data_IF_854094606540
#
_entry.id   IF_854094606540
#
_cell.length_a   1.000
_cell.length_b   1.000
_cell.length_c   1.000
_cell.angle_alpha   90.00
_cell.angle_beta   90.00
_cell.angle_gamma   90.00
#
_symmetry.space_group_name_H-M   'P 1'
#
loop_
_entity.id
_entity.type
_entity.pdbx_description
1 polymer ?
#
# COMPACT_ATOMS: atom_id res chain seq x y z
N UNK A 1 0.99 4.77 16.85
CA UNK A 1 -0.72 4.29 16.92
C UNK A 1 -1.44 4.80 16.19
N UNK A 2 -2.52 5.63 16.97
CA UNK A 2 -3.54 6.15 16.19
C UNK A 2 -3.58 6.04 14.58
N UNK A 3 -3.10 6.56 13.79
CA UNK A 3 -2.81 6.33 12.56
C UNK A 3 -2.86 4.82 12.04
N UNK A 4 -1.95 4.11 12.66
CA UNK A 4 -2.18 3.14 12.23
C UNK A 4 -3.26 2.05 12.67
N UNK A 5 -3.87 2.59 13.75
CA UNK A 5 -5.23 1.74 14.27
C UNK A 5 -6.69 1.97 13.14
N UNK A 6 -6.70 3.16 12.80
CA UNK A 6 -7.84 4.05 11.88
C UNK A 6 -7.23 3.44 10.46
N UNK A 7 -5.87 3.31 10.02
CA UNK A 7 -6.16 2.50 8.62
C UNK A 7 -6.22 0.80 8.96
N UNK A 8 -6.09 0.56 10.21
CA UNK A 8 -5.62 -1.20 9.87
C UNK A 8 -7.04 -1.73 10.87
N UNK A 9 -7.49 -0.98 11.82
CA UNK A 9 -8.03 -1.78 12.70
C UNK A 9 -9.89 -1.92 12.37
N UNK A 10 -10.32 -0.63 11.71
CA UNK A 10 -11.61 -0.37 11.63
C UNK A 10 -12.16 -1.65 10.28
N UNK A 11 -13.29 -2.53 10.49
CA UNK A 11 -13.97 -2.99 9.91
C UNK A 11 -14.98 -2.91 9.96
N UNK A 12 -16.28 -3.27 9.09
CA UNK A 12 -18.08 -3.22 9.08
C UNK A 12 -18.03 -5.04 8.52
N UNK A 13 -19.49 -5.73 9.09
CA UNK A 13 -19.63 -6.63 8.55
C UNK A 13 -20.67 -6.03 7.08
N UNK A 14 -20.82 -7.03 6.09
CA UNK A 14 -21.00 -6.07 4.69
C UNK A 14 -22.13 -7.61 4.33
N UNK A 15 -23.42 -7.26 3.64
CA UNK A 15 -23.28 -8.77 3.31
C UNK A 15 -23.24 -8.57 1.35
N UNK A 16 -22.61 -8.71 0.89
CA UNK A 16 -22.01 -8.99 -0.31
C UNK A 16 -22.66 -9.66 -1.33
N UNK A 17 -23.77 -9.48 -2.38
CA UNK A 17 -24.46 -10.41 -3.74
C UNK A 17 -22.96 -11.25 -4.25
N UNK A 18 -22.45 -12.19 -4.00
CA UNK A 18 -21.32 -12.94 -4.74
C UNK A 18 -22.13 -13.90 -5.85
N UNK A 19 -21.33 -13.98 -7.02
CA UNK A 19 -22.03 -15.16 -7.75
C UNK A 19 -21.22 -15.97 -7.48
N UNK A 20 -21.72 -17.52 -7.22
CA UNK A 20 -21.04 -18.45 -7.10
C UNK A 20 -20.61 -19.35 -7.86
N UNK A 21 -19.53 -19.61 -8.81
CA UNK A 21 -19.10 -20.36 -9.90
C UNK A 21 -19.81 -21.63 -9.90
N UNK A 22 -19.90 -22.24 -8.67
CA UNK A 22 -19.90 -23.90 -8.47
C UNK A 22 -21.94 -23.86 -8.30
N UNK A 23 -22.46 -23.25 -8.28
CA UNK A 23 -23.75 -23.28 -8.46
C UNK A 23 -24.29 -22.85 -9.37
N UNK A 24 -23.78 -21.39 -9.88
CA UNK A 24 -24.36 -20.61 -10.86
C UNK A 24 -25.39 -19.82 -10.66
N UNK A 25 -25.22 -19.31 -8.82
CA UNK A 25 -26.04 -17.95 -8.64
C UNK A 25 -25.36 -17.30 -7.70
N UNK A 26 -26.37 -16.63 -7.68
CA UNK A 26 -26.08 -15.20 -6.88
C UNK A 26 -26.18 -15.72 -5.52
N UNK A 27 -25.35 -15.29 -4.87
CA UNK A 27 -25.42 -15.60 -3.18
C UNK A 27 -24.90 -14.28 -2.33
N UNK A 28 -25.92 -14.59 -1.36
CA UNK A 28 -25.06 -13.42 0.08
C UNK A 28 -24.32 -13.83 0.87
N UNK A 29 -23.09 -13.22 0.67
CA UNK A 29 -21.53 -13.57 1.85
C UNK A 29 -21.51 -12.51 2.79
N UNK A 30 -21.64 -12.58 3.81
CA UNK A 30 -20.89 -11.91 4.38
C UNK A 30 -19.65 -12.04 4.34
N UNK A 31 -19.23 -10.46 4.43
CA UNK A 31 -17.86 -10.16 4.44
C UNK A 31 -17.20 -9.02 5.19
N UNK A 32 -16.16 -8.89 5.73
CA UNK A 32 -15.65 -7.86 6.61
C UNK A 32 -14.98 -7.10 5.35
N UNK A 33 -15.44 -5.39 5.76
CA UNK A 33 -14.93 -4.50 4.87
C UNK A 33 -14.26 -3.35 5.76
N UNK A 34 -13.14 -2.71 5.31
CA UNK A 34 -12.21 -2.14 5.60
C UNK A 34 -13.59 -1.12 5.90
N UNK A 35 -13.02 -0.46 6.70
CA UNK A 35 -14.01 1.36 7.29
C UNK A 35 -13.27 2.07 6.52
N UNK A 36 -11.56 2.47 7.00
CA UNK A 36 -10.65 3.32 6.32
C UNK A 36 -10.50 3.23 4.73
N UNK A 37 -10.58 3.16 3.42
CA UNK A 37 -10.05 3.26 2.42
C UNK A 37 -9.16 3.77 1.75
N UNK A 38 -8.93 5.27 2.09
CA UNK A 38 -8.09 6.13 2.07
C UNK A 38 -7.86 7.11 3.52
N UNK A 39 -6.21 7.64 3.41
CA UNK A 39 -5.84 7.93 4.51
C UNK A 39 -4.77 9.04 3.93
N UNK A 40 -5.31 10.27 4.54
CA UNK A 40 -4.72 11.60 4.28
C UNK A 40 -3.96 12.11 5.47
N UNK A 41 -2.78 11.87 5.38
CA UNK A 41 -1.96 12.31 6.07
C UNK A 41 -1.04 13.91 6.02
N UNK A 42 -1.13 15.27 6.58
CA UNK A 42 -0.55 16.57 6.41
C UNK A 42 -0.15 16.63 7.68
N UNK A 43 1.35 16.46 7.63
CA UNK A 43 1.98 16.52 9.08
C UNK A 43 3.45 17.28 9.13
N UNK A 44 3.86 17.76 9.68
CA UNK A 44 5.11 18.79 10.31
C UNK A 44 6.12 17.45 9.18
N UNK A 45 7.43 18.25 8.91
CA UNK A 45 8.71 17.80 8.66
C UNK A 45 9.53 17.07 9.89
N UNK A 46 10.00 15.72 9.39
CA UNK A 46 10.30 15.25 11.16
C UNK A 46 9.01 14.28 11.51
N UNK A 47 8.09 14.07 11.61
CA UNK A 47 6.78 13.81 11.74
C UNK A 47 6.90 11.78 11.28
N UNK A 48 7.88 11.21 10.50
CA UNK A 48 8.01 9.70 10.31
C UNK A 48 6.85 9.58 9.46
N UNK A 49 6.23 10.31 9.06
CA UNK A 49 5.45 10.18 7.82
C UNK A 49 5.99 8.55 6.69
N UNK A 50 7.13 8.94 6.39
CA UNK A 50 7.79 7.72 5.29
C UNK A 50 7.98 6.47 6.07
N UNK A 51 8.54 6.36 7.83
CA UNK A 51 8.44 5.37 8.47
C UNK A 51 7.24 4.95 8.58
N UNK A 52 6.02 5.71 8.98
CA UNK A 52 4.43 5.11 8.72
C UNK A 52 4.04 4.08 7.43
N UNK A 53 4.41 4.76 6.03
CA UNK A 53 4.01 4.48 4.82
C UNK A 53 5.20 3.15 5.13
N UNK A 54 6.72 3.04 5.05
CA UNK A 54 7.13 1.56 5.36
C UNK A 54 6.46 0.62 5.93
N UNK A 55 6.23 1.07 7.39
CA UNK A 55 5.44 0.20 8.48
C UNK A 55 4.13 -0.48 7.75
N UNK A 56 3.34 0.27 6.99
CA UNK A 56 1.87 -0.38 6.50
C UNK A 56 2.41 -1.04 5.30
N UNK A 57 3.32 -0.66 4.29
CA UNK A 57 3.22 -1.52 3.40
C UNK A 57 4.30 -2.99 3.62
N UNK A 58 4.69 -2.85 4.41
CA UNK A 58 5.80 -4.04 5.02
C UNK A 58 4.70 -4.63 5.57
N UNK A 59 3.52 -4.47 6.81
CA UNK A 59 2.63 -5.17 6.96
C UNK A 59 1.68 -5.88 6.06
N UNK A 60 0.95 -4.96 5.33
CA UNK A 60 0.48 -5.76 4.42
C UNK A 60 1.50 -6.82 3.36
N UNK A 61 2.36 -6.67 3.04
CA UNK A 61 3.64 -7.51 2.09
C UNK A 61 3.36 -8.83 3.10
N UNK A 62 3.53 -8.79 4.65
CA UNK A 62 4.12 -10.09 5.07
C UNK A 62 2.60 -10.33 5.75
N UNK A 63 1.59 -9.89 6.04
CA UNK A 63 -0.01 -10.37 6.71
C UNK A 63 -0.66 -10.58 5.86
N UNK A 64 -1.15 -9.58 4.98
CA UNK A 64 -2.18 -10.15 4.25
C UNK A 64 -2.09 -11.32 3.30
N UNK A 65 -2.86 -12.59 3.72
CA UNK A 65 -3.03 -14.00 3.01
C UNK A 65 -3.45 -13.76 1.87
N UNK A 66 -4.07 -12.33 1.19
CA UNK A 66 -4.62 -12.45 0.17
C UNK A 66 -3.37 -12.10 -1.60
N UNK A 67 -3.81 -12.91 -2.36
CA UNK A 67 -2.37 -11.69 -3.64
C UNK A 67 -2.62 -10.56 -3.93
N UNK A 68 -1.60 -9.77 -3.07
CA UNK A 68 -1.58 -8.31 -3.36
C UNK A 68 -0.60 -7.69 -4.48
N UNK A 69 -0.89 -6.60 -4.98
CA UNK A 69 -0.27 -5.82 -5.87
C UNK A 69 -0.10 -4.13 -4.66
N UNK A 70 1.20 -3.74 -4.31
CA UNK A 70 1.30 -2.93 -3.88
C UNK A 70 2.41 -1.97 -4.21
N UNK A 71 2.05 -0.75 -4.29
CA UNK A 71 2.80 0.56 -5.45
C UNK A 71 3.23 1.93 -3.83
N UNK A 72 4.25 2.07 -4.05
CA UNK A 72 5.06 2.67 -3.15
C UNK A 72 5.27 4.24 -4.56
N UNK A 73 4.58 5.52 -4.33
CA UNK A 73 5.11 6.74 -5.12
C UNK A 73 5.52 7.60 -4.88
N UNK A 74 5.76 8.84 -5.52
CA UNK A 74 6.19 9.81 -4.84
C UNK A 74 6.74 10.74 -5.95
N UNK A 75 7.12 12.28 -6.04
CA UNK A 75 7.20 13.04 -6.90
C UNK A 75 8.65 12.61 -7.23
N UNK A 76 9.60 12.15 -7.33
CA UNK A 76 10.74 11.87 -7.55
C UNK A 76 11.03 10.30 -7.40
N UNK A 77 11.59 9.40 -7.75
CA UNK A 77 11.52 7.90 -7.58
C UNK A 77 13.21 8.18 -6.32
N UNK A 78 13.68 8.89 -6.34
CA UNK A 78 14.52 9.14 -4.94
C UNK A 78 13.96 8.77 -3.67
N UNK A 79 12.72 9.36 -3.64
CA UNK A 79 11.65 10.07 -2.41
C UNK A 79 11.05 8.55 -2.26
N UNK A 80 10.32 8.18 -3.32
CA UNK A 80 9.89 6.74 -3.32
C UNK A 80 10.63 5.76 -2.86
N UNK A 81 12.03 5.87 -3.29
CA UNK A 81 13.13 5.03 -3.14
C UNK A 81 13.72 5.05 -1.31
N UNK A 82 13.16 6.22 -0.55
CA UNK A 82 13.31 6.36 0.61
C UNK A 82 12.72 5.57 1.62
N UNK A 83 11.21 4.70 1.25
CA UNK A 83 10.06 4.42 1.79
C UNK A 83 10.93 2.65 1.30
N UNK A 84 11.25 2.66 0.28
CA UNK A 84 11.52 1.01 -0.16
C UNK A 84 13.03 0.41 0.48
N UNK A 85 13.89 1.38 0.59
CA UNK A 85 15.18 1.21 1.28
C UNK A 85 15.05 0.44 2.90
N UNK A 86 14.48 1.44 3.75
CA UNK A 86 14.18 0.55 5.27
C UNK A 86 13.50 -0.59 5.01
N UNK A 87 12.37 -0.74 4.23
CA UNK A 87 11.69 -2.23 4.18
C UNK A 87 13.01 -3.41 3.57
N UNK A 88 13.71 -2.86 3.15
CA UNK A 88 14.98 -3.92 2.45
C UNK A 88 15.89 -4.58 3.58
N UNK A 89 16.20 -3.09 3.76
CA UNK A 89 16.96 -3.47 5.62
C UNK A 89 16.03 -4.12 6.10
N UNK A 90 15.14 -3.69 6.97
CA UNK A 90 14.46 -4.28 7.37
C UNK A 90 14.04 -5.89 6.98
N UNK A 91 14.05 -6.43 6.22
CA UNK A 91 13.95 -7.52 6.26
C UNK A 91 15.26 -8.49 5.68
N UNK A 92 16.50 -7.85 5.34
CA UNK A 92 17.52 -8.71 5.32
C UNK A 92 18.19 -8.87 6.53
N UNK A 93 17.83 -8.03 7.88
CA UNK A 93 18.71 -7.61 8.87
C UNK A 93 17.59 -8.42 10.02
N UNK A 94 16.03 -8.58 9.59
CA UNK A 94 15.45 -9.67 10.80
C UNK A 94 16.06 -10.68 11.35
N UNK A 95 16.10 -10.81 12.45
CA UNK A 95 16.65 -12.01 13.38
C UNK A 95 15.55 -12.75 13.42
N UNK A 96 14.06 -12.69 13.45
CA UNK A 96 12.92 -13.08 13.87
C UNK A 96 13.02 -14.90 12.94
N UNK A 97 12.99 -15.48 13.59
CA UNK A 97 13.28 -17.20 12.55
C UNK A 97 11.91 -16.99 11.21
N UNK A 98 10.39 -16.14 11.89
CA UNK A 98 9.66 -16.50 10.36
C UNK A 98 10.27 -15.72 9.45
N UNK A 99 10.47 -14.26 9.76
CA UNK A 99 10.79 -13.56 8.54
C UNK A 99 12.72 -14.11 8.06
N UNK A 100 13.18 -15.16 9.05
CA UNK A 100 14.79 -15.54 8.12
C UNK A 100 14.37 -16.69 7.29
N UNK A 101 13.00 -17.54 7.70
CA UNK A 101 12.67 -18.26 7.16
C UNK A 101 12.17 -18.44 6.00
N UNK A 102 11.30 -16.96 5.70
CA UNK A 102 11.03 -16.63 4.35
C UNK A 102 11.79 -16.16 3.73
N UNK A 103 12.92 -15.31 4.20
CA UNK A 103 13.96 -14.38 2.89
C UNK A 103 14.84 -15.93 2.95
N UNK A 104 15.64 -16.31 3.81
CA UNK A 104 16.82 -17.68 3.92
C UNK A 104 16.51 -19.19 2.89
N UNK A 105 15.12 -19.15 3.47
CA UNK A 105 14.18 -20.60 3.09
C UNK A 105 14.92 -21.36 3.74
N UNK A 106 14.64 -22.67 4.11
CA UNK A 106 14.70 -23.70 5.09
C UNK A 106 15.41 -24.56 4.44
N UNK A 107 17.47 -24.53 5.04
CA UNK A 107 18.22 -25.24 4.55
C UNK A 107 18.13 -26.87 5.04
N UNK A 108 16.53 -27.59 4.20
CA UNK A 108 16.49 -28.91 4.93
C UNK A 108 17.81 -29.91 4.17
N UNK A 109 18.05 -30.42 5.06
CA UNK A 109 19.22 -32.06 4.97
C UNK A 109 18.05 -32.46 3.73
N UNK A 110 18.89 -32.76 2.52
CA UNK A 110 18.29 -33.41 1.44
C UNK A 110 17.92 -33.04 0.07
N UNK A 111 17.33 -33.83 -0.33
CA UNK A 111 17.94 -33.14 -2.17
C UNK A 111 16.66 -32.19 -2.54
N UNK A 112 15.83 -31.34 -1.58
CA UNK A 112 14.84 -30.50 -1.68
C UNK A 112 14.84 -29.29 -1.47
N UNK A 113 15.52 -28.40 -2.35
CA UNK A 113 15.64 -26.98 -2.17
C UNK A 113 14.25 -25.94 -1.49
N UNK A 114 14.10 -26.15 -1.01
CA UNK A 114 13.56 -25.12 -0.16
C UNK A 114 13.34 -23.65 -1.12
N UNK A 115 12.65 -23.20 -1.51
CA UNK A 115 12.45 -21.69 -2.46
C UNK A 115 12.05 -20.67 -1.38
N UNK A 116 13.19 -19.70 -1.67
CA UNK A 116 12.98 -18.83 -1.09
C UNK A 116 11.87 -18.15 -1.10
N UNK A 117 10.96 -17.92 0.05
CA UNK A 117 9.42 -17.11 -0.10
C UNK A 117 9.32 -15.19 -0.47
N UNK A 118 10.38 -14.79 0.21
CA UNK A 118 11.25 -13.37 -0.10
C UNK A 118 12.07 -13.10 -1.23
N UNK A 119 11.49 -12.79 -2.06
CA UNK A 119 13.07 -11.59 -3.15
C UNK A 119 12.91 -10.73 -3.08
N UNK A 120 13.76 -9.45 -2.75
CA UNK A 120 14.23 -8.78 -3.00
C UNK A 120 15.29 -7.92 -3.95
N UNK A 121 14.71 -7.08 -5.01
CA UNK A 121 15.13 -6.52 -6.23
C UNK A 121 15.55 -5.32 -6.17
N UNK A 122 16.04 -4.54 -7.31
CA UNK A 122 15.89 -3.08 -8.03
C UNK A 122 14.80 -2.97 -8.39
N UNK A 123 13.75 -3.81 -8.72
CA UNK A 123 12.17 -3.89 -9.05
C UNK A 123 11.26 -4.06 -8.47
N UNK A 124 11.42 -4.37 -7.19
CA UNK A 124 10.64 -4.72 -5.60
C UNK A 124 10.42 -5.51 -5.06
N UNK A 125 9.68 -5.96 -4.40
CA UNK A 125 9.82 -7.02 -3.44
C UNK A 125 8.42 -8.19 -3.52
N UNK A 126 8.84 -9.53 -3.72
CA UNK A 126 8.06 -10.53 -4.22
C UNK A 126 7.47 -11.12 -2.77
N UNK A 127 6.79 -11.36 -2.10
CA UNK A 127 6.33 -12.70 -1.54
C UNK A 127 5.65 -13.87 -2.05
N UNK A 128 6.28 -14.89 -2.51
CA UNK A 128 6.19 -16.03 -3.26
C UNK A 128 4.83 -16.48 -2.28
N UNK A 129 4.71 -16.54 -0.95
CA UNK A 129 3.67 -17.32 -0.40
C UNK A 129 2.37 -16.93 -0.61
N UNK A 130 2.06 -15.21 -0.90
CA UNK A 130 0.77 -15.34 -1.36
C UNK A 130 0.64 -14.38 -2.44
N UNK A 131 1.98 -14.91 -3.58
CA UNK A 131 1.65 -14.29 -4.84
C UNK A 131 1.79 -12.64 -4.83
N UNK A 132 2.50 -12.28 -3.96
CA UNK A 132 1.97 -10.47 -3.87
C UNK A 132 3.56 -9.63 -4.19
N UNK A 133 3.15 -8.96 -4.79
CA UNK A 133 4.18 -7.20 -5.01
C UNK A 133 4.09 -5.60 -4.78
N UNK A 134 5.66 -5.88 -4.12
CA UNK A 134 5.34 -4.16 -3.91
C UNK A 134 6.63 -3.96 -4.63
N UNK A 135 6.17 -2.97 -5.71
CA UNK A 135 6.93 -2.01 -6.44
C UNK A 135 7.01 -0.65 -6.18
N UNK A 136 7.63 0.10 -6.71
CA UNK A 136 8.12 1.44 -6.83
C UNK A 136 7.35 1.90 -7.95
N UNK A 137 6.62 2.88 -8.54
CA UNK A 137 6.20 3.45 -9.66
C UNK A 137 6.36 4.86 -9.92
N UNK A 138 6.50 5.58 -10.99
CA UNK A 138 6.69 6.67 -10.87
C UNK A 138 5.39 7.70 -10.34
N UNK A 139 5.38 8.77 -10.09
CA UNK A 139 4.48 9.85 -10.11
C UNK A 139 3.81 10.42 -11.71
N UNK A 140 3.03 9.66 -12.30
CA UNK A 140 2.39 10.68 -13.27
C UNK A 140 1.06 9.40 -13.74
N UNK A 141 0.10 10.14 -13.87
CA UNK A 141 -1.35 9.57 -14.31
C UNK A 141 -1.15 8.52 -15.05
N UNK A 142 -0.42 8.52 -16.28
CA UNK A 142 -0.19 7.31 -17.11
C UNK A 142 0.78 5.93 -16.64
N UNK A 143 1.19 6.36 -15.52
CA UNK A 143 1.85 5.27 -15.27
C UNK A 143 0.99 4.28 -13.81
N UNK A 144 0.31 5.26 -13.40
CA UNK A 144 -0.72 4.83 -12.35
C UNK A 144 -2.21 4.55 -12.80
N UNK A 145 -2.40 4.82 -13.88
CA UNK A 145 -3.66 4.39 -14.72
C UNK A 145 -4.09 2.79 -14.95
N UNK A 146 -4.73 2.20 -14.62
CA UNK A 146 -4.96 0.71 -15.01
C UNK A 146 -4.44 0.00 -14.25
N UNK A 147 -3.90 0.23 -12.89
CA UNK A 147 -3.25 -0.49 -12.08
C UNK A 147 -4.57 -0.65 -11.00
N UNK A 148 -4.39 -1.84 -11.29
CA UNK A 148 -4.85 -3.03 -10.13
C UNK A 148 -4.42 -3.14 -8.53
N UNK A 149 -3.56 -2.34 -7.91
CA UNK A 149 -3.36 -1.98 -6.74
C UNK A 149 -3.90 -2.34 -5.57
N UNK A 150 -3.86 -2.83 -4.78
CA UNK A 150 -4.71 -3.16 -3.41
C UNK A 150 -4.45 -1.93 -2.47
N UNK A 151 -2.70 -2.07 -2.56
CA UNK A 151 -2.35 -0.94 -1.26
C UNK A 151 -1.14 -0.21 -1.70
N UNK A 152 -1.68 1.43 -1.79
CA UNK A 152 -0.73 2.30 -2.33
C UNK A 152 -0.33 3.43 -1.01
N UNK A 153 0.88 3.28 -1.23
CA UNK A 153 1.43 4.75 -0.55
C UNK A 153 2.20 5.57 -1.39
N UNK A 154 1.25 7.13 -1.29
CA UNK A 154 1.65 8.57 -2.01
C UNK A 154 2.30 8.89 -0.95
N UNK A 155 3.51 9.44 -1.34
CA UNK A 155 4.53 10.54 -0.44
C UNK A 155 4.59 11.77 -1.12
N UNK A 156 4.53 13.06 -0.32
CA UNK A 156 4.51 14.28 -1.14
C UNK A 156 3.66 14.67 -2.16
N UNK A 157 2.48 13.82 -1.77
CA UNK A 157 1.19 14.34 -2.88
C UNK A 157 0.61 16.24 -2.73
N UNK A 158 1.32 16.87 -2.01
CA UNK A 158 0.95 18.24 -1.98
C UNK A 158 2.51 18.95 -2.47
N UNK A 159 3.33 17.99 -3.48
CA UNK A 159 4.18 18.24 -3.44
C UNK A 159 4.04 19.81 -5.32
N UNK A 160 4.42 21.00 -5.52
CA UNK A 160 3.98 21.65 -6.36
C UNK A 160 4.75 21.24 -7.20
N UNK A 161 5.52 20.02 -7.36
CA UNK A 161 6.09 19.28 -8.86
C UNK A 161 4.91 18.35 -9.31
N UNK A 162 3.79 17.97 -8.56
CA UNK A 162 2.90 17.40 -9.18
C UNK A 162 1.66 18.36 -9.57
N UNK A 163 1.02 17.97 -11.37
CA UNK A 163 0.39 19.05 -11.81
C UNK A 163 -0.71 18.14 -12.14
N UNK A 164 -0.98 16.54 -11.96
CA UNK A 164 -2.20 15.87 -12.18
C UNK A 164 -2.54 15.21 -11.06
N UNK A 165 -4.06 14.62 -11.10
CA UNK A 165 -4.51 14.30 -9.96
C UNK A 165 -4.12 12.56 -10.14
N UNK A 166 -2.97 12.59 -9.32
CA UNK A 166 -2.47 10.77 -8.96
C UNK A 166 -3.46 9.77 -8.03
N UNK A 167 -4.31 10.92 -7.26
CA UNK A 167 -4.88 9.71 -5.98
C UNK A 167 -6.16 9.28 -6.95
N UNK A 168 -6.60 9.66 -7.82
CA UNK A 168 -7.92 9.47 -8.63
C UNK A 168 -7.79 8.14 -9.62
N UNK A 169 -6.51 7.91 -10.23
CA UNK A 169 -6.56 7.06 -11.08
C UNK A 169 -5.96 5.87 -10.27
N UNK A 170 -5.33 6.01 -9.36
CA UNK A 170 -4.85 4.73 -8.12
C UNK A 170 -6.08 4.18 -7.54
N UNK A 171 -7.17 5.64 -6.64
CA UNK A 171 -8.39 4.69 -6.59
C UNK A 171 -9.21 4.36 -7.39
N UNK A 172 -9.07 4.30 -9.04
CA UNK A 172 -9.98 4.15 -9.65
C UNK A 172 -9.40 2.45 -9.72
N UNK A 173 -8.26 1.75 -10.08
CA UNK A 173 -7.62 1.06 -10.26
C UNK A 173 -7.72 -0.42 -8.51
N UNK A 174 -7.39 0.74 -7.63
CA UNK A 174 -7.69 -0.20 -5.75
C UNK A 174 -9.21 -0.14 -5.99
N UNK A 175 -10.15 0.52 -6.36
CA UNK A 175 -11.34 -0.33 -6.10
C UNK A 175 -11.99 -1.03 -6.58
N UNK A 176 -11.63 -1.90 -7.45
CA UNK A 176 -11.37 -3.33 -7.91
C UNK A 176 -11.70 -4.42 -7.07
N UNK A 177 -11.12 -3.79 -5.53
CA UNK A 177 -9.92 -5.12 -4.73
C UNK A 177 -11.22 -4.41 -3.29
N UNK A 178 -11.46 -5.27 -2.66
CA UNK A 178 -12.88 -5.32 -1.92
C UNK A 178 -11.96 -4.64 -0.34
N UNK A 179 -10.85 -4.72 0.04
CA UNK A 179 -10.35 -4.27 1.16
C UNK A 179 -8.89 -3.12 0.58
N UNK A 180 -8.88 -2.29 -0.32
CA UNK A 180 -7.75 -1.52 -0.26
C UNK A 180 -7.98 -0.55 0.35
N UNK A 181 -6.46 -0.11 0.66
CA UNK A 181 -5.96 1.36 1.00
C UNK A 181 -5.40 2.30 0.53
N UNK A 182 -5.65 3.48 -0.02
CA UNK A 182 -4.40 4.55 -0.46
C UNK A 182 -4.18 5.43 1.01
N UNK A 183 -2.87 5.32 1.07
CA UNK A 183 -2.21 6.51 1.86
C UNK A 183 -1.76 7.44 1.51
N UNK A 184 -1.93 8.62 1.70
CA UNK A 184 -1.49 9.73 1.13
C UNK A 184 -0.97 10.44 1.93
N UNK A 185 0.58 10.91 1.82
CA UNK A 185 1.34 11.57 3.11
C UNK A 185 1.66 13.09 2.60
N UNK A 186 2.31 14.07 3.58
CA UNK A 186 3.04 14.78 2.97
C UNK A 186 3.07 15.98 4.16
N UNK A 187 3.81 16.60 3.64
CA UNK A 187 4.21 17.93 4.60
C UNK A 187 3.20 19.24 4.23
N UNK A 188 3.04 19.83 5.11
CA UNK A 188 2.10 21.06 5.26
C UNK A 188 3.17 21.81 4.73
N UNK A 189 2.62 22.44 3.45
CA UNK A 189 3.57 23.73 2.54
C UNK A 189 2.82 24.83 2.34
N UNK A 190 3.45 25.63 1.79
CA UNK A 190 2.35 27.29 1.07
C UNK A 190 1.43 26.45 -0.11
N UNK A 191 0.42 27.43 0.29
CA UNK A 191 -0.46 26.78 -0.75
C UNK A 191 0.04 27.25 -2.19
N UNK A 192 -0.46 26.49 -3.19
CA UNK A 192 0.31 26.79 -4.39
C UNK A 192 -0.60 26.88 -5.68
N UNK A 193 -1.95 26.60 -5.07
CA UNK A 193 -3.16 26.72 -6.37
C UNK A 193 -2.99 25.39 -7.10
N UNK A 194 -2.25 24.29 -6.73
CA UNK A 194 -2.28 23.15 -7.41
C UNK A 194 -3.24 21.81 -6.89
N UNK A 195 -3.33 21.01 -7.74
CA UNK A 195 -4.39 19.63 -7.83
C UNK A 195 -4.47 19.12 -6.30
N UNK A 196 -3.55 19.02 -5.45
CA UNK A 196 -3.21 18.82 -3.94
C UNK A 196 -4.11 20.01 -3.45
N UNK A 197 -3.64 20.97 -3.30
CA UNK A 197 -4.22 22.08 -2.92
C UNK A 197 -5.74 22.16 -2.71
N UNK A 198 -6.67 21.62 -3.89
CA UNK A 198 -7.87 21.38 -4.40
C UNK A 198 -8.49 20.17 -3.66
N UNK A 199 -7.87 19.07 -3.78
CA UNK A 199 -8.18 17.92 -2.42
C UNK A 199 -8.20 18.16 -1.56
N UNK A 200 -7.15 19.00 -0.56
CA UNK A 200 -6.71 19.43 0.30
C UNK A 200 -8.47 20.34 0.84
N UNK A 201 -8.65 21.26 0.71
CA UNK A 201 -9.86 21.66 0.35
C UNK A 201 -11.25 21.20 0.60
N UNK A 202 -11.28 20.52 -0.49
CA UNK A 202 -12.83 19.31 -0.59
C UNK A 202 -12.08 18.10 0.83
N UNK A 203 -10.94 17.82 1.39
CA UNK A 203 -10.91 17.39 2.61
C UNK A 203 -11.42 18.14 3.68
N UNK A 204 -10.88 19.36 3.96
CA UNK A 204 -11.34 20.13 5.31
C UNK A 204 -12.77 20.19 5.05
N UNK A 205 -13.55 20.56 3.88
CA UNK A 205 -14.57 20.90 4.21
C UNK A 205 -15.88 19.79 4.36
N UNK A 206 -15.16 18.57 4.35
CA UNK A 206 -15.88 17.55 4.92
C UNK A 206 -15.31 17.23 6.39
N UNK A 207 -14.73 17.98 6.99
CA UNK A 207 -14.59 18.12 8.74
C UNK A 207 -15.11 19.18 9.03
N UNK A 208 -15.58 20.36 8.76
CA UNK A 208 -16.89 21.22 8.98
C UNK A 208 -18.52 20.96 9.08
#
# INVERSE_FOLDING_TARGET
RVWAEDALAWYYESNDRVFNPKTGRWEMRKRMKRLTRKQFLIVGRGAAKSLYSTFLQTYMLLIDPSTTHQIVTAPTMKQAEEIMAPIRTALSRAKGPLIRYMVEGSKMTGNMQQKQLLSSTKKGIENFATNSLLEVRPMSTDRLQGLRCKYASVDEWLSGEIREDVIGPIEQGASKNTNYLIVATSSEGTARNGVGDTIKMELMDILE
#
